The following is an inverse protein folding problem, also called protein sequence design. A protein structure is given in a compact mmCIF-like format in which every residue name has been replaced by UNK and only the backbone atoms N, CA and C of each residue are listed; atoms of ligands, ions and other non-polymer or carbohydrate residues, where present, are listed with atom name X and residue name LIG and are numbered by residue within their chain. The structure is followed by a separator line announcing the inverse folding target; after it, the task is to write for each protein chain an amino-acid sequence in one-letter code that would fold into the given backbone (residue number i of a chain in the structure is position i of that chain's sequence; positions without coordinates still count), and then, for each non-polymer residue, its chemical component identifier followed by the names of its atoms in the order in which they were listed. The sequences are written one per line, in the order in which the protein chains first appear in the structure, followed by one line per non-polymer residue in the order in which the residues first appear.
data_IF_119091701139
#
_entry.id   IF_119091701139
#
_cell.length_a   1.000
_cell.length_b   1.000
_cell.length_c   1.000
_cell.angle_alpha   90.00
_cell.angle_beta   90.00
_cell.angle_gamma   90.00
#
_symmetry.space_group_name_H-M   'P 1'
#
loop_
_entity.id
_entity.type
_entity.pdbx_description
1 polymer ?
#
# COMPACT_ATOMS: atom_id res chain seq x y z
N UNK A 1 -24.22 -8.37 1.28
CA UNK A 1 -23.13 -8.22 0.73
C UNK A 1 -21.36 -8.68 1.31
N UNK A 2 -20.91 -9.15 1.07
CA UNK A 2 -19.11 -9.53 2.12
C UNK A 2 -18.33 -8.14 2.09
N UNK A 3 -17.22 -8.33 3.29
CA UNK A 3 -16.39 -7.23 2.52
C UNK A 3 -15.06 -7.28 1.73
N UNK A 4 -14.85 -8.55 1.24
CA UNK A 4 -14.42 -8.86 -0.43
C UNK A 4 -15.00 -6.91 -1.17
N UNK A 5 -16.25 -7.94 -1.30
CA UNK A 5 -16.88 -7.11 -2.46
C UNK A 5 -16.83 -5.62 -1.98
N UNK A 6 -16.80 -5.41 -0.70
CA UNK A 6 -16.54 -3.71 -0.65
C UNK A 6 -15.52 -3.07 -0.83
N UNK A 7 -14.47 -3.79 -0.39
CA UNK A 7 -13.10 -3.55 -0.62
C UNK A 7 -12.53 -3.65 -1.91
N UNK A 8 -13.54 -3.99 -3.13
CA UNK A 8 -13.45 -3.87 -4.05
C UNK A 8 -14.37 -2.92 -4.75
N UNK A 9 -15.55 -2.34 -4.15
CA UNK A 9 -15.95 -1.28 -4.54
C UNK A 9 -15.10 0.21 -4.27
N UNK A 10 -14.02 0.13 -3.23
CA UNK A 10 -13.79 1.32 -3.03
C UNK A 10 -12.18 0.94 -2.63
N UNK A 11 -11.81 0.33 -4.59
CA UNK A 11 -10.07 -0.02 -4.55
C UNK A 11 -9.92 1.12 -4.90
N UNK A 12 -10.53 2.08 -5.38
CA UNK A 12 -10.16 3.28 -5.86
C UNK A 12 -10.60 4.61 -4.83
N UNK A 13 -10.26 5.37 -4.10
CA UNK A 13 -11.31 6.70 -4.24
C UNK A 13 -10.05 7.94 -3.83
N UNK A 14 -11.19 8.96 -3.33
CA UNK A 14 -9.96 10.23 -3.09
C UNK A 14 -10.90 11.40 -2.38
N UNK A 15 -9.48 12.32 -1.75
CA UNK A 15 -9.94 13.11 -1.51
C UNK A 15 -9.20 14.95 -1.67
N UNK A 16 -9.13 15.70 -0.98
CA UNK A 16 -9.09 17.00 -1.21
C UNK A 16 -7.75 16.88 -2.26
N UNK A 17 -6.76 16.31 -1.90
CA UNK A 17 -4.75 16.09 -1.97
C UNK A 17 -4.58 15.53 -2.60
N UNK A 18 -5.28 13.69 -1.82
CA UNK A 18 -4.76 12.36 -2.42
C UNK A 18 -6.04 11.58 -3.07
N UNK A 19 -4.61 10.51 -3.81
CA UNK A 19 -5.83 9.60 -4.17
C UNK A 19 -5.28 8.54 -3.88
N UNK A 20 -6.42 7.80 -3.76
CA UNK A 20 -6.18 6.10 -3.29
C UNK A 20 -6.35 5.07 -4.02
N UNK A 21 -5.07 3.84 -4.63
CA UNK A 21 -5.44 2.58 -5.30
C UNK A 21 -4.93 1.56 -5.29
N UNK A 22 -4.80 0.53 -5.83
CA UNK A 22 -4.39 -0.55 -5.74
C UNK A 22 -2.91 -0.33 -6.16
N UNK A 23 -1.56 -0.81 -5.74
CA UNK A 23 -0.06 -0.53 -6.07
C UNK A 23 -0.26 -1.06 -7.83
N UNK A 24 0.78 -0.53 -8.48
CA UNK A 24 0.92 -0.69 -9.63
C UNK A 24 2.33 -1.04 -10.11
N UNK A 25 3.18 -2.03 -10.57
CA UNK A 25 4.80 -2.11 -10.77
C UNK A 25 4.95 -0.91 -11.37
N UNK A 26 4.75 0.34 -11.95
CA UNK A 26 5.62 1.33 -11.72
C UNK A 26 5.50 2.32 -10.42
N UNK A 27 4.93 1.83 -9.81
CA UNK A 27 5.41 2.41 -8.22
C UNK A 27 6.53 2.24 -7.65
N UNK A 28 7.11 1.24 -8.22
CA UNK A 28 8.57 0.68 -7.79
C UNK A 28 9.71 1.27 -8.09
N UNK A 29 9.52 2.76 -8.23
CA UNK A 29 10.75 3.41 -8.26
C UNK A 29 10.31 4.56 -6.92
N UNK A 30 8.78 5.25 -6.92
CA UNK A 30 8.84 5.74 -6.00
C UNK A 30 8.67 5.18 -4.62
N UNK A 31 8.07 3.72 -4.74
CA UNK A 31 8.42 2.75 -3.23
C UNK A 31 9.72 2.37 -2.99
N UNK A 32 11.28 2.27 -3.78
CA UNK A 32 12.28 2.79 -3.98
C UNK A 32 13.24 3.94 -2.49
N UNK A 33 12.75 4.63 -3.78
CA UNK A 33 12.74 5.58 -2.93
C UNK A 33 12.50 6.49 -1.46
N UNK A 34 11.32 5.25 -1.19
CA UNK A 34 10.79 5.89 0.12
C UNK A 34 11.45 4.29 1.28
N UNK A 35 11.64 3.52 0.66
CA UNK A 35 11.75 1.84 1.28
C UNK A 35 13.71 1.90 1.56
N UNK A 36 14.41 2.63 0.82
CA UNK A 36 15.32 2.71 0.65
C UNK A 36 16.30 3.66 1.80
N UNK A 37 15.41 4.26 3.00
CA UNK A 37 15.64 5.09 3.76
C UNK A 37 15.64 4.65 4.76
N UNK A 38 16.48 4.05 5.66
CA UNK A 38 16.01 3.24 6.37
C UNK A 38 15.53 3.72 8.24
N UNK A 39 15.42 4.86 8.07
CA UNK A 39 14.17 5.73 9.32
C UNK A 39 12.57 5.50 8.77
N UNK A 40 12.73 4.96 7.42
CA UNK A 40 10.93 5.05 7.50
C UNK A 40 10.68 3.74 7.49
N UNK A 41 11.43 2.47 7.28
CA UNK A 41 10.65 1.21 7.67
C UNK A 41 11.45 0.36 8.81
N UNK A 42 12.19 0.61 9.52
CA UNK A 42 13.04 0.11 10.67
C UNK A 42 11.83 -0.80 11.22
N UNK A 43 10.27 -0.41 11.67
CA UNK A 43 9.42 -1.18 12.21
C UNK A 43 8.44 -1.78 11.56
N UNK A 44 8.78 -2.05 9.83
CA UNK A 44 7.42 -2.61 9.02
C UNK A 44 8.58 -3.37 8.24
N UNK A 45 8.99 -3.21 8.11
CA UNK A 45 9.80 -4.59 6.69
C UNK A 45 11.64 -3.91 7.00
N UNK A 46 12.39 -4.75 6.54
CA UNK A 46 13.57 -4.43 6.05
C UNK A 46 14.23 -3.69 5.48
N UNK A 47 15.04 -2.47 5.30
CA UNK A 47 15.00 -1.54 4.30
C UNK A 47 15.72 -2.16 2.76
N UNK A 48 14.88 -2.17 1.60
CA UNK A 48 15.58 -2.06 0.38
C UNK A 48 16.65 -1.81 -0.01
N UNK A 49 17.44 -2.51 -0.01
CA UNK A 49 18.84 -1.73 -0.57
C UNK A 49 18.95 -1.28 -2.11
N UNK A 50 18.32 -2.64 -2.48
CA UNK A 50 18.22 -2.73 -4.24
C UNK A 50 17.02 -2.26 -4.74
N UNK A 51 16.87 -1.66 -6.00
CA UNK A 51 15.58 -1.81 -6.84
C UNK A 51 14.80 -3.24 -6.32
N UNK A 52 15.70 -4.10 -7.32
CA UNK A 52 15.22 -5.83 -7.12
C UNK A 52 14.69 -6.11 -5.87
N UNK A 53 15.18 -5.67 -4.56
CA UNK A 53 14.09 -6.23 -3.65
C UNK A 53 13.61 -5.57 -3.32
N UNK A 54 12.63 -4.31 -3.52
CA UNK A 54 11.83 -3.07 -3.89
C UNK A 54 10.80 -3.24 -4.83
N UNK A 55 11.16 -3.94 -5.93
CA UNK A 55 9.96 -4.69 -7.08
C UNK A 55 9.38 -5.97 -5.98
N UNK A 56 10.39 -6.44 -5.59
CA UNK A 56 10.25 -8.08 -4.79
C UNK A 56 8.95 -8.06 -4.10
N UNK A 57 9.71 -6.96 -2.95
CA UNK A 57 8.59 -6.64 -1.95
C UNK A 57 6.84 -5.98 -2.56
N UNK A 58 6.94 -5.01 -3.32
CA UNK A 58 6.00 -4.46 -3.70
C UNK A 58 4.90 -5.62 -4.78
N UNK A 59 5.53 -6.03 -5.50
CA UNK A 59 4.84 -7.07 -5.74
C UNK A 59 4.61 -8.41 -4.96
N UNK A 60 5.26 -8.98 -4.22
CA UNK A 60 4.58 -9.89 -3.51
C UNK A 60 3.81 -9.00 -1.76
N UNK A 61 3.95 -8.22 -1.64
CA UNK A 61 3.45 -7.65 0.08
C UNK A 61 2.30 -6.86 -0.60
N UNK A 62 2.35 -6.33 -1.49
CA UNK A 62 1.28 -5.04 -1.75
C UNK A 62 0.03 -5.46 -3.02
N UNK A 63 0.45 -6.50 -3.95
CA UNK A 63 -0.14 -6.74 -5.48
C UNK A 63 -0.56 -7.62 -5.50
N UNK A 64 -0.03 -8.56 -4.58
CA UNK A 64 -0.92 -10.27 -4.33
C UNK A 64 -1.96 -10.33 -4.15
N UNK A 65 -2.68 -9.65 -3.21
CA UNK A 65 -3.92 -9.87 -2.69
C UNK A 65 -4.20 -8.07 -2.25
N UNK A 66 -4.89 -7.34 -3.49
CA UNK A 66 -4.81 -5.84 -3.69
C UNK A 66 -6.09 -5.35 -2.62
N UNK A 67 -6.71 -6.34 -2.41
CA UNK A 67 -7.86 -5.91 -1.75
C UNK A 67 -7.88 -5.28 -0.38
N UNK A 68 -8.14 -4.37 -0.04
CA UNK A 68 -7.24 -3.27 1.60
C UNK A 68 -6.39 -3.06 1.41
N UNK A 69 -5.61 -2.88 -0.11
CA UNK A 69 -4.34 -2.71 0.15
C UNK A 69 -4.39 -1.40 -1.07
N UNK A 70 -3.81 0.13 -0.28
CA UNK A 70 -4.06 1.31 -1.13
C UNK A 70 -2.29 1.82 -1.01
N UNK A 71 -2.08 2.19 -2.43
CA UNK A 71 -1.12 3.22 -2.40
C UNK A 71 -1.53 4.77 -1.98
N UNK A 72 -0.99 5.23 -1.79
CA UNK A 72 -1.44 6.59 -1.45
C UNK A 72 -0.61 7.57 -2.52
N UNK A 73 -1.53 8.44 -3.24
CA UNK A 73 -0.62 9.29 -4.61
C UNK A 73 -1.15 10.16 -4.37
N UNK A 74 -0.39 11.47 -4.19
CA UNK A 74 0.03 13.20 -4.46
C UNK A 74 -0.85 13.36 -5.49
N UNK A 75 -1.80 14.11 -5.68
CA UNK A 75 -2.87 14.19 -6.59
C UNK A 75 -2.20 15.75 -7.34
N UNK A 76 -1.03 16.58 -6.80
CA UNK A 76 -0.07 17.21 -7.42
C UNK A 76 0.86 16.67 -8.28
N UNK A 77 2.20 16.28 -7.88
CA UNK A 77 3.34 15.39 -7.86
C UNK A 77 2.53 13.67 -8.61
N UNK A 78 1.68 13.53 -8.57
CA UNK A 78 1.64 11.89 -9.48
C UNK A 78 2.28 10.68 -8.94
N UNK A 79 3.17 11.42 -7.65
CA UNK A 79 4.04 10.43 -7.43
C UNK A 79 3.33 9.33 -6.03
N UNK A 80 3.55 8.31 -5.84
CA UNK A 80 3.12 7.27 -4.77
C UNK A 80 3.56 7.47 -3.47
N UNK A 81 3.02 7.99 -2.34
CA UNK A 81 3.79 8.76 -1.34
C UNK A 81 3.58 7.93 -0.13
N UNK A 82 3.24 6.57 -0.28
CA UNK A 82 3.20 5.61 1.37
C UNK A 82 2.11 4.76 0.75
N UNK A 83 1.47 3.87 1.97
CA UNK A 83 0.40 3.22 1.88
C UNK A 83 -0.02 2.93 2.79
N UNK A 84 -1.38 2.43 2.81
CA UNK A 84 -2.47 2.01 3.78
C UNK A 84 -3.46 1.09 3.37
N UNK A 85 -2.89 -0.11 4.07
CA UNK A 85 -3.93 -1.11 4.34
C UNK A 85 -4.75 -1.89 5.53
N UNK A 86 -5.58 -2.82 5.07
CA UNK A 86 -6.19 -3.81 6.23
C UNK A 86 -5.25 -4.98 6.30
N UNK A 87 -4.70 -5.07 7.83
CA UNK A 87 -3.90 -6.24 8.42
C UNK A 87 -4.88 -6.98 9.31
N UNK A 88 -4.69 -7.83 9.43
CA UNK A 88 -5.63 -8.84 10.37
C UNK A 88 -7.12 -9.28 10.39
N UNK A 89 -7.91 -8.99 9.08
CA UNK A 89 -8.69 -9.13 9.25
C UNK A 89 -9.70 -9.91 9.48
N UNK A 90 -10.36 -9.96 10.88
CA UNK A 90 -11.87 -10.80 11.03
C UNK A 90 -13.26 -10.54 11.00
N UNK A 91 -13.76 -11.71 9.95
CA UNK A 91 -14.87 -11.21 9.53
C UNK A 91 -16.23 -11.08 10.37
N UNK A 92 -15.46 -12.79 11.46
CA UNK A 92 -16.70 -12.77 12.81
C UNK A 92 -16.88 -11.95 13.63
N UNK A 93 -15.74 -11.47 13.82
CA UNK A 93 -15.55 -10.10 15.02
C UNK A 93 -15.81 -8.84 14.36
N UNK A 94 -15.67 -8.83 13.10
CA UNK A 94 -15.62 -7.62 12.32
C UNK A 94 -14.38 -6.53 12.76
N UNK A 95 -13.62 -7.04 13.04
CA UNK A 95 -12.65 -6.53 13.43
C UNK A 95 -11.65 -6.47 12.57
N UNK A 96 -10.70 -5.22 12.66
CA UNK A 96 -9.64 -5.09 11.45
C UNK A 96 -8.60 -4.42 11.83
N UNK A 97 -6.93 -4.21 11.46
CA UNK A 97 -5.63 -3.75 11.80
C UNK A 97 -5.86 -2.59 10.59
N UNK A 98 -4.91 -1.59 10.94
CA UNK A 98 -4.46 -0.55 10.00
C UNK A 98 -2.78 -0.38 9.74
N UNK A 99 -2.77 -0.68 8.67
CA UNK A 99 -1.03 -0.63 8.66
C UNK A 99 -0.87 0.26 7.31
N UNK A 100 -0.11 1.39 8.07
CA UNK A 100 0.32 2.43 7.05
C UNK A 100 1.94 2.81 7.03
N UNK A 101 2.15 3.13 6.27
CA UNK A 101 3.82 4.28 5.91
C UNK A 101 3.89 5.13 5.06
#
# INVERSE_FOLDING_TARGET
MNIWTKLAMFSFFETDRLYLRPFFFSDSQDFHEIASNPENLQFIFPSQASPEESQYALANYFMKAPLGVWAICDKKTEKMIGSIKFEKLDEIKKEAELGYF
#
